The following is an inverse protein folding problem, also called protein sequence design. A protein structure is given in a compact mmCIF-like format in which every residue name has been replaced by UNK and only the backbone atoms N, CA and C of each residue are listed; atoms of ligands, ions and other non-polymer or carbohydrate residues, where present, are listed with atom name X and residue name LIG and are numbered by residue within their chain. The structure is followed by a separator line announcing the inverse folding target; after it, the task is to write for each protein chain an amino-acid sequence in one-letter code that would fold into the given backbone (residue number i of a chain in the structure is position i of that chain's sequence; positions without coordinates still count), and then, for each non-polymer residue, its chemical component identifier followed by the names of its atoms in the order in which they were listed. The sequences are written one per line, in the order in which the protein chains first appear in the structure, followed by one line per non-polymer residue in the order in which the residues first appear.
data_IF_354416240841
#
_entry.id   IF_354416240841
#
_cell.length_a   1.000
_cell.length_b   1.000
_cell.length_c   1.000
_cell.angle_alpha   90.00
_cell.angle_beta   90.00
_cell.angle_gamma   90.00
#
_symmetry.space_group_name_H-M   'P 1'
#
loop_
_entity.id
_entity.type
_entity.pdbx_description
1 polymer ?
#
# COMPACT_ATOMS: atom_id res chain seq x y z
N UNK A 1 -16.77 -35.72 -7.24
CA UNK A 1 -16.24 -35.02 -5.42
C UNK A 1 -15.26 -34.02 -5.85
N UNK A 2 -14.50 -33.83 -6.93
CA UNK A 2 -13.82 -32.82 -7.08
C UNK A 2 -13.99 -31.64 -7.19
N UNK A 3 -15.21 -31.41 -7.55
CA UNK A 3 -16.06 -30.01 -8.03
C UNK A 3 -16.68 -29.53 -7.06
N UNK A 4 -16.94 -30.04 -5.86
CA UNK A 4 -17.72 -29.88 -4.73
C UNK A 4 -17.14 -29.57 -3.93
N UNK A 5 -15.36 -29.79 -3.44
CA UNK A 5 -14.52 -29.53 -2.64
C UNK A 5 -14.18 -28.06 -3.09
N UNK A 6 -14.02 -27.64 -4.50
CA UNK A 6 -13.19 -26.31 -5.18
C UNK A 6 -14.55 -25.53 -4.66
N UNK A 7 -15.47 -25.88 -4.86
CA UNK A 7 -16.93 -25.05 -5.04
C UNK A 7 -16.95 -24.46 -3.13
N UNK A 8 -16.75 -25.46 -2.73
CA UNK A 8 -16.45 -25.06 -0.34
C UNK A 8 -15.67 -24.23 -0.57
N UNK A 9 -14.14 -24.68 -1.01
CA UNK A 9 -12.82 -23.76 -1.06
C UNK A 9 -13.33 -21.86 -1.35
N UNK A 10 -13.54 -22.58 -2.43
CA UNK A 10 -13.84 -20.80 -2.99
C UNK A 10 -15.40 -20.51 -2.34
N UNK A 11 -16.04 -20.49 -1.60
CA UNK A 11 -17.36 -20.08 -0.97
C UNK A 11 -16.57 -19.68 0.49
N UNK A 12 -15.75 -20.61 1.02
CA UNK A 12 -15.24 -19.98 2.72
C UNK A 12 -14.01 -18.85 1.94
N UNK A 13 -13.56 -18.72 0.55
CA UNK A 13 -12.55 -17.89 0.55
C UNK A 13 -13.05 -16.16 0.40
N UNK A 14 -14.34 -16.38 -0.34
CA UNK A 14 -15.36 -15.20 -0.25
C UNK A 14 -15.56 -14.93 0.71
N UNK A 15 -16.29 -15.71 1.84
CA UNK A 15 -16.78 -15.37 2.97
C UNK A 15 -15.41 -14.38 3.92
N UNK A 16 -14.35 -15.35 4.02
CA UNK A 16 -13.46 -14.09 3.97
C UNK A 16 -13.30 -13.10 3.54
N UNK A 17 -13.07 -12.83 2.49
CA UNK A 17 -12.76 -11.49 1.83
C UNK A 17 -13.89 -10.23 2.45
N UNK A 18 -15.19 -11.13 2.38
CA UNK A 18 -16.38 -10.25 2.61
C UNK A 18 -16.11 -10.28 3.76
N UNK A 19 -16.48 -10.80 4.90
CA UNK A 19 -16.15 -10.32 6.73
C UNK A 19 -14.90 -9.85 6.90
N UNK A 20 -13.35 -9.84 6.31
CA UNK A 20 -12.13 -8.87 6.57
C UNK A 20 -12.64 -7.67 5.90
N UNK A 21 -13.05 -7.61 4.62
CA UNK A 21 -13.35 -6.00 4.09
C UNK A 21 -14.87 -5.48 5.12
N UNK A 22 -15.84 -5.76 5.26
CA UNK A 22 -17.15 -5.30 6.53
C UNK A 22 -16.09 -4.82 7.89
N UNK A 23 -15.39 -5.51 8.81
CA UNK A 23 -14.51 -5.40 9.60
C UNK A 23 -14.10 -4.09 9.48
N UNK A 24 -13.01 -4.14 8.45
CA UNK A 24 -12.49 -3.11 8.27
C UNK A 24 -13.07 -1.36 8.01
N UNK A 25 -14.06 -1.60 7.26
CA UNK A 25 -15.16 -0.65 7.03
C UNK A 25 -15.41 -0.05 8.11
N UNK A 26 -15.97 -0.86 8.86
CA UNK A 26 -16.31 -0.69 10.60
C UNK A 26 -15.90 -0.04 11.31
N UNK A 27 -14.22 -0.90 11.48
CA UNK A 27 -13.57 -0.41 12.62
C UNK A 27 -12.65 0.92 12.05
N UNK A 28 -12.76 1.24 10.44
CA UNK A 28 -12.64 2.49 10.33
C UNK A 28 -13.46 3.72 10.19
N UNK A 29 -14.85 3.47 9.93
CA UNK A 29 -15.38 4.45 11.09
C UNK A 29 -15.49 4.66 11.69
N UNK A 30 -15.80 3.66 13.15
CA UNK A 30 -15.18 4.01 14.06
C UNK A 30 -13.92 4.63 14.86
N UNK A 31 -13.14 4.05 14.28
CA UNK A 31 -11.64 5.32 14.37
C UNK A 31 -12.19 6.43 13.88
N UNK A 32 -12.75 6.98 12.87
CA UNK A 32 -12.84 8.29 12.39
C UNK A 32 -13.73 9.15 13.27
N UNK A 33 -14.91 8.29 13.81
CA UNK A 33 -15.77 8.73 14.51
C UNK A 33 -14.95 9.45 16.09
N UNK A 34 -14.01 8.29 16.34
CA UNK A 34 -13.43 8.56 17.73
C UNK A 34 -12.18 9.43 17.97
N UNK A 35 -11.89 9.94 16.45
CA UNK A 35 -11.18 11.41 16.34
C UNK A 35 -11.53 12.72 16.41
N UNK A 36 -13.52 12.61 16.18
CA UNK A 36 -13.74 13.80 16.33
C UNK A 36 -13.71 14.45 15.17
N UNK A 37 -13.63 13.42 13.97
CA UNK A 37 -13.18 14.09 12.27
C UNK A 37 -14.47 14.94 11.92
N UNK A 38 -14.27 15.80 11.16
CA UNK A 38 -15.23 16.79 10.48
C UNK A 38 -16.31 15.44 9.72
N UNK A 39 -17.27 16.18 9.28
CA UNK A 39 -18.21 15.48 8.34
C UNK A 39 -17.37 15.34 6.90
N UNK A 40 -16.73 15.86 6.88
CA UNK A 40 -16.19 16.21 5.20
C UNK A 40 -14.77 15.67 5.55
N UNK A 41 -14.06 15.24 6.21
CA UNK A 41 -13.11 14.49 6.31
C UNK A 41 -13.22 13.04 6.53
N UNK A 42 -14.41 12.52 7.30
CA UNK A 42 -15.37 11.33 7.49
C UNK A 42 -15.84 11.02 5.79
N UNK A 43 -16.23 11.72 4.93
CA UNK A 43 -16.55 11.79 3.36
C UNK A 43 -15.42 11.10 2.66
N UNK A 44 -14.58 12.10 3.27
CA UNK A 44 -13.42 12.19 2.24
C UNK A 44 -12.71 10.64 2.40
N UNK A 45 -12.60 10.25 3.59
CA UNK A 45 -12.12 8.92 3.96
C UNK A 45 -12.76 8.12 3.62
N UNK A 46 -13.61 8.35 4.22
CA UNK A 46 -14.77 6.62 3.88
C UNK A 46 -14.61 6.69 2.27
N UNK A 47 -14.80 7.47 1.69
CA UNK A 47 -14.78 7.08 -0.26
C UNK A 47 -13.83 6.13 -0.55
N UNK A 48 -12.66 6.90 -0.26
CA UNK A 48 -11.36 6.23 -0.77
C UNK A 48 -11.13 4.74 -0.14
N UNK A 49 -11.80 4.68 1.44
CA UNK A 49 -11.64 3.23 1.93
C UNK A 49 -12.41 2.19 1.27
N UNK A 50 -14.12 2.59 1.24
CA UNK A 50 -14.85 2.07 0.21
C UNK A 50 -14.71 2.06 -0.93
N UNK A 51 -14.24 2.38 -2.10
CA UNK A 51 -13.89 2.88 -3.34
C UNK A 51 -12.73 1.37 -3.47
N UNK A 52 -11.45 1.62 -2.37
CA UNK A 52 -10.43 0.72 -2.46
C UNK A 52 -11.24 -0.80 -2.35
N UNK A 53 -11.55 -1.26 -1.33
CA UNK A 53 -12.21 -2.41 -1.23
C UNK A 53 -13.17 -3.02 -1.85
N UNK A 54 -13.84 -1.96 -2.82
CA UNK A 54 -15.18 -2.77 -3.68
C UNK A 54 -14.49 -3.10 -4.77
N UNK A 55 -13.28 -2.56 -5.62
CA UNK A 55 -12.41 -2.90 -6.42
C UNK A 55 -11.19 -3.68 -6.27
N UNK A 56 -10.86 -4.06 -4.91
CA UNK A 56 -9.86 -5.09 -4.42
C UNK A 56 -11.01 -6.48 -4.48
N UNK A 57 -12.09 -6.09 -4.12
CA UNK A 57 -12.72 -7.18 -3.75
C UNK A 57 -13.64 -7.98 -4.96
N UNK A 58 -13.49 -6.69 -5.98
CA UNK A 58 -14.35 -7.33 -7.51
C UNK A 58 -13.03 -7.93 -8.08
N UNK A 59 -11.86 -7.47 -8.21
CA UNK A 59 -10.51 -7.82 -8.59
C UNK A 59 -10.20 -9.49 -8.21
N UNK A 60 -10.50 -9.59 -6.74
CA UNK A 60 -10.34 -11.21 -5.89
C UNK A 60 -10.99 -12.15 -6.99
N UNK A 61 -10.49 -13.40 -6.57
CA UNK A 61 -11.32 -14.72 -6.96
C UNK A 61 -11.75 -15.61 -5.85
N UNK A 62 -12.40 -15.77 -5.53
CA UNK A 62 -13.45 -15.49 -6.26
C UNK A 62 -14.03 -13.93 -5.78
N UNK A 63 -14.86 -13.30 -6.84
CA UNK A 63 -15.54 -12.12 -6.84
C UNK A 63 -16.41 -11.63 -6.27
N UNK A 64 -15.68 -10.79 -5.41
CA UNK A 64 -16.93 -9.81 -4.07
C UNK A 64 -17.38 -8.38 -4.72
N UNK A 65 -18.81 -8.19 -4.41
CA UNK A 65 -19.81 -7.11 -5.04
C UNK A 65 -19.79 -5.95 -3.97
N UNK A 66 -19.86 -4.94 -4.06
CA UNK A 66 -20.31 -3.78 -3.05
C UNK A 66 -21.39 -4.37 -1.80
N UNK A 67 -22.44 -4.59 -2.46
CA UNK A 67 -23.58 -4.79 -1.83
C UNK A 67 -23.11 -6.20 -0.94
N UNK A 68 -22.46 -7.15 -0.84
CA UNK A 68 -21.93 -8.18 -0.32
C UNK A 68 -21.48 -7.88 0.93
N UNK A 69 -20.41 -6.32 1.16
CA UNK A 69 -19.43 -6.08 2.35
C UNK A 69 -21.11 -5.46 3.18
N UNK A 70 -21.49 -4.90 2.67
CA UNK A 70 -22.67 -3.88 3.95
C UNK A 70 -23.89 -4.62 4.35
N UNK A 71 -24.24 -4.37 5.25
CA UNK A 71 -25.59 -5.63 5.66
C UNK A 71 -26.89 -4.46 4.96
N UNK A 72 -27.48 -5.43 4.86
CA UNK A 72 -28.86 -5.26 4.02
C UNK A 72 -29.72 -4.17 4.78
N UNK A 73 -29.68 -4.22 5.84
CA UNK A 73 -30.62 -3.27 7.18
C UNK A 73 -29.92 -1.63 6.43
N UNK A 74 -28.48 -1.39 6.40
CA UNK A 74 -28.00 -0.22 5.96
C UNK A 74 -27.27 0.08 4.99
N UNK A 75 -27.52 -0.70 3.60
CA UNK A 75 -27.11 -0.46 2.53
C UNK A 75 -27.69 0.14 1.65
N UNK A 76 -28.77 1.06 1.96
CA UNK A 76 -29.19 2.63 1.01
C UNK A 76 -28.77 3.55 1.79
N UNK A 77 -28.75 3.08 3.13
CA UNK A 77 -28.09 4.69 3.46
C UNK A 77 -26.58 4.83 2.97
N UNK A 78 -25.72 3.23 3.36
CA UNK A 78 -24.30 3.71 2.84
C UNK A 78 -24.72 4.36 1.30
N UNK A 79 -25.13 3.59 0.41
CA UNK A 79 -25.32 4.15 -1.11
C UNK A 79 -25.83 5.94 -1.04
N UNK A 80 -26.43 6.30 -0.25
CA UNK A 80 -26.75 7.60 -0.26
C UNK A 80 -25.67 8.25 0.36
N UNK A 81 -25.14 8.28 1.33
CA UNK A 81 -23.75 8.96 1.78
C UNK A 81 -22.70 8.77 1.18
N UNK A 82 -22.81 7.54 0.34
CA UNK A 82 -21.20 7.40 -0.20
C UNK A 82 -21.38 6.84 -1.63
N UNK A 83 -22.05 7.48 -2.38
CA UNK A 83 -22.79 6.94 -3.79
C UNK A 83 -21.45 6.94 -4.71
N UNK A 84 -20.40 7.63 -4.66
CA UNK A 84 -19.24 7.36 -5.19
C UNK A 84 -18.48 5.99 -5.86
N UNK A 85 -18.20 5.37 -4.61
CA UNK A 85 -17.47 4.03 -4.58
C UNK A 85 -18.79 2.92 -4.99
N UNK A 86 -19.56 2.73 -4.83
CA UNK A 86 -20.73 2.05 -5.81
C UNK A 86 -20.88 2.28 -6.71
N UNK A 87 -20.33 3.39 -7.59
CA UNK A 87 -20.61 3.66 -9.16
C UNK A 87 -19.35 3.32 -9.53
N UNK A 88 -18.41 3.28 -9.02
CA UNK A 88 -16.86 3.87 -9.90
C UNK A 88 -16.14 2.71 -9.82
N UNK A 89 -16.23 1.80 -8.78
CA UNK A 89 -15.35 0.88 -8.78
C UNK A 89 -14.94 -0.28 -9.81
N UNK A 90 -16.14 -0.29 -10.48
CA UNK A 90 -15.70 -0.61 -12.34
C UNK A 90 -15.55 0.36 -13.75
N UNK A 91 -14.83 1.80 -12.98
CA UNK A 91 -14.67 2.26 -14.45
C UNK A 91 -13.29 3.62 -13.28
N UNK A 92 -13.25 3.19 -12.36
CA UNK A 92 -12.11 4.04 -11.42
C UNK A 92 -10.77 3.16 -11.00
N UNK A 93 -9.94 3.72 -11.06
CA UNK A 93 -9.12 2.89 -10.03
C UNK A 93 -8.72 3.30 -8.30
N UNK A 94 -8.12 2.74 -7.76
CA UNK A 94 -8.36 3.28 -6.48
C UNK A 94 -6.69 3.98 -6.28
N UNK A 95 -6.39 4.72 -5.65
CA UNK A 95 -4.62 5.32 -5.34
C UNK A 95 -4.48 4.70 -4.45
N UNK A 96 -4.84 4.18 -3.19
CA UNK A 96 -4.13 3.11 -2.27
C UNK A 96 -5.07 1.86 -1.88
N UNK A 97 -4.40 1.30 -1.14
CA UNK A 97 -4.87 0.27 -0.53
C UNK A 97 -5.49 0.39 0.53
N UNK A 98 -6.64 -0.37 1.18
CA UNK A 98 -7.50 0.20 2.70
C UNK A 98 -6.57 0.61 3.80
N UNK A 99 -5.77 -0.10 4.19
CA UNK A 99 -4.63 0.44 4.87
C UNK A 99 -3.50 0.95 5.15
N UNK A 100 -2.95 1.41 3.89
CA UNK A 100 -2.20 2.46 3.33
C UNK A 100 -3.29 4.03 3.87
N UNK A 101 -4.36 4.03 3.63
CA UNK A 101 -5.26 5.34 3.41
C UNK A 101 -5.17 5.33 5.37
N UNK A 102 -6.27 3.96 5.82
CA UNK A 102 -5.66 3.97 7.02
C UNK A 102 -4.34 4.86 7.79
N UNK A 103 -3.28 4.42 7.34
CA UNK A 103 -1.78 5.18 7.35
C UNK A 103 -1.60 6.19 7.69
N UNK A 104 -2.11 6.58 6.63
CA UNK A 104 -2.33 8.39 5.91
C UNK A 104 -2.89 8.97 7.21
N UNK A 105 -4.36 8.80 7.20
CA UNK A 105 -5.50 9.41 8.47
C UNK A 105 -4.87 9.06 9.39
N UNK A 106 -4.21 8.46 9.78
CA UNK A 106 -3.08 8.21 11.28
C UNK A 106 -2.16 8.93 11.70
N UNK A 107 -1.22 8.92 10.61
CA UNK A 107 0.04 10.22 10.52
C UNK A 107 -0.52 11.48 10.36
N UNK A 108 -1.50 12.04 9.36
CA UNK A 108 -1.71 13.31 9.41
C UNK A 108 -2.53 13.71 10.44
N UNK A 109 -3.70 12.70 10.81
CA UNK A 109 -4.43 13.76 11.90
C UNK A 109 -3.91 13.70 13.27
N UNK A 110 -2.84 13.28 13.79
CA UNK A 110 -2.32 12.50 14.77
C UNK A 110 -1.57 13.34 15.43
N UNK A 111 -0.33 13.43 14.29
CA UNK A 111 0.90 14.50 14.49
C UNK A 111 1.78 13.34 15.16
N UNK A 112 2.26 12.13 14.34
CA UNK A 112 2.42 10.99 15.34
C UNK A 112 3.95 10.98 15.11
N UNK A 113 4.68 12.39 15.50
CA UNK A 113 6.29 12.35 15.08
C UNK A 113 6.81 11.58 15.94
N UNK A 114 6.26 11.02 16.81
CA UNK A 114 7.05 10.02 17.35
C UNK A 114 6.22 8.23 16.66
N UNK A 115 6.92 7.81 16.40
CA UNK A 115 6.98 6.23 16.08
C UNK A 115 5.99 5.08 17.25
N UNK A 116 6.45 4.74 17.98
CA UNK A 116 6.40 4.29 19.10
C UNK A 116 4.65 3.92 19.41
N UNK A 117 4.38 5.83 19.43
CA UNK A 117 2.86 6.21 19.81
C UNK A 117 1.79 5.54 18.64
N UNK A 118 2.03 5.83 17.66
CA UNK A 118 1.26 4.87 16.29
C UNK A 118 1.45 3.74 15.84
N UNK A 119 2.62 3.26 16.40
CA UNK A 119 2.70 1.58 16.67
C UNK A 119 1.98 1.15 17.33
N UNK A 120 1.60 1.91 18.74
CA UNK A 120 0.83 1.47 19.32
C UNK A 120 -0.61 0.91 19.32
N UNK A 121 -1.44 2.17 18.65
CA UNK A 121 -2.46 2.48 17.75
C UNK A 121 -2.66 1.53 16.92
N UNK A 122 -1.66 1.58 15.90
CA UNK A 122 -2.22 0.67 14.91
C UNK A 122 -2.29 -1.02 15.10
N UNK A 123 -1.51 -1.50 16.29
CA UNK A 123 -1.32 -2.62 17.03
C UNK A 123 -2.65 -3.24 17.64
N UNK A 124 -3.36 -1.55 18.23
CA UNK A 124 -5.02 -1.98 18.90
C UNK A 124 -6.18 -2.35 17.81
N UNK A 125 -5.99 -1.30 16.19
CA UNK A 125 -6.33 -1.31 15.53
C UNK A 125 -5.74 -2.66 14.72
N UNK A 126 -4.83 -3.11 14.47
CA UNK A 126 -4.61 -3.93 13.84
C UNK A 126 -5.10 -5.78 14.78
N UNK A 127 -4.83 -5.61 15.91
CA UNK A 127 -5.88 -6.63 16.86
C UNK A 127 -7.08 -6.78 16.83
N UNK A 128 -8.03 -5.82 17.12
CA UNK A 128 -9.34 -5.88 16.01
C UNK A 128 -10.04 -6.23 14.99
N UNK A 129 -9.04 -5.84 14.00
CA UNK A 129 -9.15 -6.47 12.36
C UNK A 129 -9.15 -8.06 12.34
N UNK A 130 -8.41 -8.52 13.24
CA UNK A 130 -7.72 -10.00 13.19
C UNK A 130 -8.97 -10.84 13.63
N UNK A 131 -9.12 -11.71 12.78
CA UNK A 131 -10.53 -12.74 13.52
C UNK A 131 -9.44 -13.44 14.62
N UNK A 132 -10.15 -13.63 15.69
CA UNK A 132 -9.94 -14.61 16.52
C UNK A 132 -11.26 -15.57 16.63
N UNK A 133 -11.17 -17.04 15.98
CA UNK A 133 -12.26 -17.54 15.69
C UNK A 133 -11.68 -18.53 17.38
N UNK A 134 -12.65 -18.03 18.05
CA UNK A 134 -13.06 -18.80 19.65
C UNK A 134 -13.43 -19.93 19.66
N UNK A 135 -13.64 -20.80 18.46
CA UNK A 135 -14.71 -22.16 18.79
C UNK A 135 -13.73 -23.16 17.83
N UNK A 136 -12.59 -23.00 17.51
CA UNK A 136 -11.74 -23.90 16.81
C UNK A 136 -10.26 -24.01 16.80
N UNK A 137 -9.52 -23.59 18.44
CA UNK A 137 -8.48 -23.59 18.78
C UNK A 137 -7.22 -23.45 17.39
N UNK A 138 -7.55 -22.37 16.61
CA UNK A 138 -6.84 -22.02 15.54
C UNK A 138 -6.40 -20.63 15.49
N UNK A 139 -5.18 -20.55 14.99
CA UNK A 139 -4.87 -19.17 14.99
C UNK A 139 -5.54 -18.70 14.08
N UNK A 140 -4.68 -16.98 14.37
CA UNK A 140 -5.93 -15.33 13.92
C UNK A 140 -5.86 -15.27 12.26
N UNK A 141 -6.72 -15.78 11.55
CA UNK A 141 -6.84 -15.70 10.25
C UNK A 141 -6.58 -14.03 9.70
N UNK A 142 -5.39 -13.99 9.35
CA UNK A 142 -5.17 -12.44 8.69
C UNK A 142 -6.43 -11.71 7.83
N UNK A 143 -6.58 -10.47 8.28
CA UNK A 143 -7.86 -10.04 7.79
C UNK A 143 -7.53 -9.35 6.54
N UNK A 144 -7.46 -10.20 5.06
CA UNK A 144 -7.31 -9.69 3.57
C UNK A 144 -7.29 -8.18 3.11
N UNK A 145 -7.46 -7.26 4.11
CA UNK A 145 -7.06 -5.72 3.39
C UNK A 145 -6.15 -5.22 5.19
N UNK A 146 -5.77 -6.15 5.39
CA UNK A 146 -4.50 -5.69 6.72
C UNK A 146 -2.68 -5.95 5.99
N UNK A 147 -2.59 -4.46 5.76
CA UNK A 147 -0.52 -4.74 6.00
C UNK A 147 -0.02 -5.59 6.26
N UNK A 148 0.77 -6.83 6.12
CA UNK A 148 1.57 -7.51 7.27
C UNK A 148 2.64 -6.24 7.53
N UNK A 149 3.52 -5.46 6.70
CA UNK A 149 4.42 -5.18 7.05
C UNK A 149 4.30 -3.82 6.81
N UNK A 150 4.32 -2.29 7.99
CA UNK A 150 4.57 -1.15 7.76
C UNK A 150 6.25 -0.53 8.15
N UNK A 151 5.95 0.50 7.00
CA UNK A 151 7.99 0.98 7.49
C UNK A 151 7.64 2.14 7.88
N UNK A 152 9.03 2.98 8.34
CA UNK A 152 9.36 3.82 8.97
C UNK A 152 10.09 4.51 8.11
N UNK A 153 10.24 5.63 7.44
CA UNK A 153 11.30 6.33 6.96
C UNK A 153 11.75 7.75 7.18
N UNK A 154 12.76 7.84 7.28
CA UNK A 154 13.24 8.82 8.19
C UNK A 154 14.40 9.82 7.65
N UNK A 155 14.35 11.14 7.36
CA UNK A 155 15.38 11.91 6.79
C UNK A 155 15.91 13.23 7.50
N UNK A 156 16.99 13.50 7.99
CA UNK A 156 17.64 14.72 8.89
C UNK A 156 19.39 15.08 9.00
N UNK A 157 19.08 15.86 10.12
CA UNK A 157 20.81 16.48 10.32
C UNK A 157 21.07 15.44 11.23
N UNK A 158 21.77 15.17 11.50
CA UNK A 158 23.14 14.09 12.25
C UNK A 158 23.35 15.20 13.92
N UNK A 159 23.45 16.95 13.48
CA UNK A 159 23.30 17.69 13.82
C UNK A 159 22.54 18.69 15.17
N UNK A 160 21.40 17.59 14.79
CA UNK A 160 20.39 18.19 16.20
C UNK A 160 19.83 18.88 15.63
N UNK A 161 18.91 19.82 14.58
CA UNK A 161 17.63 20.70 14.75
C UNK A 161 16.15 20.14 13.75
N UNK A 162 15.87 19.59 15.02
CA UNK A 162 14.28 19.66 15.13
C UNK A 162 13.52 19.02 13.76
N UNK A 163 13.49 19.22 12.72
CA UNK A 163 12.86 19.01 11.49
C UNK A 163 13.55 17.57 10.87
N UNK A 164 13.13 16.34 11.29
CA UNK A 164 13.14 15.19 11.11
C UNK A 164 12.02 14.52 9.82
N UNK A 165 12.36 14.42 8.77
CA UNK A 165 11.11 14.51 7.64
C UNK A 165 11.12 13.17 7.69
N UNK A 166 9.94 12.90 8.20
CA UNK A 166 9.53 11.31 8.15
C UNK A 166 8.05 10.87 7.52
N UNK A 167 8.14 9.72 6.83
CA UNK A 167 7.04 8.82 6.81
C UNK A 167 6.76 7.47 6.89
N UNK A 168 5.35 7.43 6.83
CA UNK A 168 5.24 5.82 7.02
C UNK A 168 4.40 5.27 5.80
N UNK A 169 4.83 3.64 5.07
CA UNK A 169 4.63 2.96 4.48
C UNK A 169 3.83 2.02 5.03
N UNK A 170 3.26 1.14 3.91
CA UNK A 170 2.46 0.04 4.03
C UNK A 170 2.66 -0.76 3.00
N UNK A 171 2.66 -2.63 3.79
CA UNK A 171 3.06 -3.42 2.70
C UNK A 171 1.42 -3.51 1.50
N UNK A 172 1.96 -3.67 0.58
CA UNK A 172 0.41 -3.34 -0.54
C UNK A 172 -0.82 -4.49 0.32
N UNK A 173 -1.50 -3.98 1.24
CA UNK A 173 -2.65 -4.89 1.60
C UNK A 173 -3.87 -5.47 0.59
N UNK A 174 -3.60 -6.19 0.23
CA UNK A 174 -4.41 -7.39 -0.71
C UNK A 174 -4.09 -9.00 -0.76
N UNK A 175 -4.99 -9.89 -0.84
CA UNK A 175 -4.70 -10.75 -1.31
C UNK A 175 -4.86 -11.75 -2.38
N UNK A 176 -3.80 -12.11 -2.75
CA UNK A 176 -4.05 -12.71 -4.31
C UNK A 176 -3.08 -12.72 -5.40
N UNK A 177 -2.51 -12.93 -6.35
CA UNK A 177 -1.57 -12.11 -6.88
C UNK A 177 -2.37 -11.29 -8.53
N UNK A 178 -3.60 -11.32 -8.76
CA UNK A 178 -4.12 -10.56 -9.63
C UNK A 178 -4.03 -9.05 -9.49
N UNK A 179 -5.17 -8.84 -8.38
CA UNK A 179 -5.29 -7.87 -7.11
C UNK A 179 -4.05 -7.08 -6.80
N UNK A 180 -3.13 -7.72 -6.20
CA UNK A 180 -1.68 -6.99 -5.92
C UNK A 180 -0.81 -6.89 -6.60
N UNK A 181 -0.80 -7.65 -7.84
CA UNK A 181 -0.26 -6.42 -9.46
C UNK A 181 -0.80 -5.67 -9.94
N UNK A 182 -2.23 -5.57 -9.95
CA UNK A 182 -2.99 -4.39 -10.51
C UNK A 182 -2.71 -3.02 -9.27
N UNK A 183 -2.83 -3.74 -8.42
CA UNK A 183 -2.31 -2.09 -7.13
C UNK A 183 -1.29 -1.91 -7.12
N UNK A 184 0.26 -2.87 -7.59
CA UNK A 184 1.67 -2.31 -7.53
C UNK A 184 1.75 -1.71 -8.95
N UNK A 185 1.44 -1.91 -10.27
CA UNK A 185 1.09 -0.85 -11.18
C UNK A 185 0.44 -0.06 -11.26
N UNK A 186 -0.54 -0.07 -10.53
CA UNK A 186 -1.63 1.50 -9.95
C UNK A 186 -0.57 2.80 -9.29
N UNK A 187 -0.31 1.90 -8.31
CA UNK A 187 1.13 2.78 -7.42
C UNK A 187 2.32 3.52 -8.47
N UNK A 188 2.65 2.26 -8.79
CA UNK A 188 4.06 3.13 -10.11
C UNK A 188 3.71 3.94 -11.09
N UNK A 189 2.30 3.79 -11.34
CA UNK A 189 1.97 5.08 -12.39
C UNK A 189 1.11 5.99 -12.27
N UNK A 190 0.87 6.03 -11.04
CA UNK A 190 -0.27 6.97 -10.23
C UNK A 190 0.74 7.88 -9.01
N UNK A 191 0.74 7.12 -8.15
CA UNK A 191 0.95 7.23 -6.65
C UNK A 191 2.31 7.33 -6.55
N UNK A 192 3.46 6.76 -6.68
CA UNK A 192 4.75 6.76 -6.20
C UNK A 192 5.51 7.78 -7.10
N UNK A 193 6.62 8.56 -6.62
CA UNK A 193 7.36 8.88 -7.17
C UNK A 193 8.00 8.48 -8.10
N UNK A 194 8.56 8.92 -9.50
CA UNK A 194 9.05 7.98 -10.61
C UNK A 194 10.46 7.79 -10.59
N UNK A 195 11.11 8.14 -9.47
CA UNK A 195 12.65 7.67 -8.97
C UNK A 195 11.99 6.28 -8.05
N UNK A 196 11.39 6.15 -7.39
CA UNK A 196 10.64 4.96 -6.67
C UNK A 196 10.59 3.96 -7.99
N UNK A 197 9.39 4.19 -8.84
CA UNK A 197 8.58 3.65 -9.59
C UNK A 197 9.57 3.48 -10.78
N UNK A 198 10.89 3.91 -11.14
CA UNK A 198 11.69 3.41 -11.58
C UNK A 198 12.17 1.97 -11.03
N UNK A 199 13.07 2.73 -9.99
CA UNK A 199 13.38 1.14 -9.26
C UNK A 199 12.94 0.00 -9.24
N UNK A 200 11.46 -0.29 -9.17
CA UNK A 200 10.65 -1.04 -8.71
C UNK A 200 10.22 -2.14 -9.94
N UNK A 201 10.29 -1.09 -11.12
CA UNK A 201 10.31 -1.50 -12.96
C UNK A 201 11.65 -1.92 -13.06
N UNK A 202 12.87 -2.25 -12.44
CA UNK A 202 13.86 -2.83 -12.21
C UNK A 202 13.71 -4.31 -12.35
N UNK A 203 14.00 -4.86 -13.55
CA UNK A 203 14.53 -6.35 -13.18
C UNK A 203 16.24 -6.55 -13.60
N UNK A 204 16.50 -7.32 -13.14
CA UNK A 204 17.84 -7.65 -13.22
C UNK A 204 18.76 -6.80 -12.73
N UNK A 205 20.15 -6.37 -13.48
CA UNK A 205 21.02 -5.68 -12.91
C UNK A 205 21.24 -4.43 -13.54
N UNK A 206 19.95 -3.54 -13.38
CA UNK A 206 19.74 -2.25 -13.64
C UNK A 206 20.01 -1.22 -12.06
N UNK A 207 20.76 -0.19 -12.51
CA UNK A 207 21.51 0.37 -11.54
C UNK A 207 20.35 0.83 -10.31
N UNK A 208 20.96 0.45 -8.99
CA UNK A 208 20.20 0.76 -7.70
C UNK A 208 19.92 2.38 -7.93
N UNK A 209 18.79 2.73 -6.88
CA UNK A 209 18.74 4.49 -6.20
C UNK A 209 19.80 4.55 -5.06
N UNK A 210 20.15 5.51 -5.35
CA UNK A 210 21.66 5.92 -4.07
C UNK A 210 20.80 7.09 -3.68
N UNK A 211 20.36 6.77 -2.65
CA UNK A 211 19.83 7.71 -1.44
C UNK A 211 21.19 8.56 -0.45
N UNK A 212 21.42 9.81 -0.03
CA UNK A 212 22.33 10.08 0.98
C UNK A 212 22.08 9.20 2.49
N UNK A 213 23.04 9.29 3.06
CA UNK A 213 23.26 8.44 4.25
C UNK A 213 22.75 8.52 5.03
N UNK A 214 22.10 9.81 5.45
CA UNK A 214 21.15 10.59 6.05
C UNK A 214 19.72 10.14 6.04
N UNK A 215 19.39 8.57 5.39
CA UNK A 215 17.77 8.40 5.20
C UNK A 215 17.89 7.12 5.69
N UNK A 216 17.35 6.94 7.26
CA UNK A 216 17.04 5.20 7.88
C UNK A 216 15.93 5.33 7.26
N UNK A 217 15.01 4.14 7.66
CA UNK A 217 14.17 3.21 7.14
C UNK A 217 14.02 2.01 8.03
N UNK A 218 13.05 1.87 8.52
CA UNK A 218 12.63 0.56 10.17
C UNK A 218 11.50 0.23 9.56
N UNK A 219 11.46 -1.43 9.24
CA UNK A 219 9.98 -1.74 8.51
C UNK A 219 9.79 -3.08 10.16
N UNK A 220 8.17 -3.05 10.27
CA UNK A 220 7.46 -3.47 11.27
C UNK A 220 6.98 -5.09 10.68
N UNK A 221 7.05 -5.78 11.15
CA UNK A 221 6.00 -6.85 11.26
C UNK A 221 4.87 -7.03 12.22
N UNK A 222 3.84 -7.39 12.16
CA UNK A 222 2.57 -7.22 13.21
C UNK A 222 2.68 -8.89 12.96
N UNK A 223 3.04 -9.37 14.22
CA UNK A 223 3.16 -10.69 15.06
C UNK A 223 1.77 -11.24 16.16
N UNK A 224 0.75 -11.96 15.44
CA UNK A 224 -0.33 -11.75 16.18
C UNK A 224 -0.24 -12.55 17.53
N UNK A 225 0.59 -13.81 17.30
CA UNK A 225 0.67 -14.73 18.36
C UNK A 225 1.56 -14.26 19.83
N UNK A 226 2.72 -13.39 19.42
CA UNK A 226 3.36 -12.64 20.17
C UNK A 226 2.61 -11.24 20.50
N UNK A 227 1.71 -10.58 20.41
CA UNK A 227 0.73 -9.47 20.19
C UNK A 227 1.72 -8.39 20.25
N UNK A 228 2.78 -8.42 19.41
CA UNK A 228 3.63 -7.10 18.90
C UNK A 228 3.94 -6.93 17.51
N UNK A 229 4.42 -5.86 17.43
CA UNK A 229 5.32 -5.68 16.53
C UNK A 229 6.81 -5.52 16.43
N UNK A 230 7.19 -6.41 15.75
CA UNK A 230 8.85 -6.96 15.41
C UNK A 230 9.25 -6.12 14.59
N UNK A 231 10.62 -5.61 14.76
CA UNK A 231 11.42 -5.19 13.63
C UNK A 231 12.03 -5.95 12.67
N UNK A 232 11.45 -6.00 11.61
CA UNK A 232 12.23 -6.90 10.65
C UNK A 232 13.46 -6.03 9.30
N UNK A 233 14.60 -7.33 8.96
CA UNK A 233 15.18 -6.53 8.05
C UNK A 233 14.29 -6.33 6.57
N UNK A 234 15.40 -5.49 5.42
CA UNK A 234 14.57 -5.31 4.62
C UNK A 234 14.90 -6.47 3.57
N UNK A 235 13.74 -6.59 2.61
CA UNK A 235 14.03 -7.73 1.53
C UNK A 235 15.18 -7.85 0.96
N UNK A 236 15.94 -8.56 0.05
CA UNK A 236 16.79 -8.60 -0.81
C UNK A 236 16.37 -7.44 -1.94
N UNK A 237 15.40 -7.37 -2.28
CA UNK A 237 14.60 -6.51 -3.49
C UNK A 237 14.67 -4.93 -2.72
N UNK A 238 14.53 -4.84 -1.82
CA UNK A 238 14.79 -3.77 -1.20
C UNK A 238 16.12 -2.80 -1.10
N UNK A 239 16.85 -4.15 -0.52
CA UNK A 239 18.06 -3.66 -0.38
C UNK A 239 19.19 -3.55 -1.87
N UNK A 240 18.80 -4.19 -2.85
CA UNK A 240 19.28 -3.88 -4.11
C UNK A 240 19.27 -2.53 -4.77
N UNK A 241 17.19 -2.47 -4.47
CA UNK A 241 17.05 -1.42 -5.02
C UNK A 241 17.55 -0.18 -4.23
N UNK A 242 17.88 0.17 -3.13
CA UNK A 242 17.46 1.48 -2.30
C UNK A 242 18.92 1.54 -1.43
N UNK A 243 19.60 2.33 -2.02
CA UNK A 243 21.24 2.44 -1.50
C UNK A 243 21.21 3.28 -0.96
N UNK A 244 22.40 3.37 0.26
CA UNK A 244 22.24 4.46 1.30
C UNK A 244 21.13 4.69 2.54
N UNK A 245 20.49 4.24 1.52
CA UNK A 245 19.31 3.66 3.06
C UNK A 245 19.78 3.19 4.31
N UNK A 246 19.94 3.47 5.56
CA UNK A 246 20.34 2.74 6.78
C UNK A 246 19.17 2.10 7.10
N UNK A 247 19.03 0.79 6.48
CA UNK A 247 18.08 -0.08 7.34
C UNK A 247 18.46 -0.80 8.56
N UNK A 248 17.42 -0.75 9.63
CA UNK A 248 17.32 -1.01 10.84
C UNK A 248 16.38 -2.11 10.98
N UNK A 249 16.36 -3.44 11.27
CA UNK A 249 17.47 -4.09 11.22
C UNK A 249 18.05 -4.48 10.13
N UNK A 250 19.41 -4.32 9.81
CA UNK A 250 20.17 -4.75 8.70
C UNK A 250 19.88 -5.83 7.92
N UNK A 251 20.02 -6.14 7.03
CA UNK A 251 19.82 -7.18 5.77
C UNK A 251 20.95 -8.34 6.49
N UNK A 252 20.62 -9.45 6.57
CA UNK A 252 21.02 -10.61 7.21
C UNK A 252 21.23 -11.36 5.97
N UNK A 253 20.30 -11.58 4.83
CA UNK A 253 20.32 -12.63 3.72
C UNK A 253 19.96 -12.04 2.70
N UNK A 254 20.98 -10.94 2.02
CA UNK A 254 21.25 -10.10 0.80
C UNK A 254 20.14 -11.19 -0.56
N UNK A 255 20.74 -12.63 -0.50
CA UNK A 255 20.62 -13.62 -1.23
C UNK A 255 19.19 -14.04 -1.46
N UNK A 256 18.54 -13.85 -0.30
CA UNK A 256 17.11 -14.55 -0.40
C UNK A 256 16.20 -13.70 -1.31
N UNK A 257 15.91 -13.96 -2.46
CA UNK A 257 14.93 -13.00 -3.17
C UNK A 257 13.62 -13.98 -2.75
N UNK A 258 12.81 -12.89 -2.77
CA UNK A 258 11.42 -12.78 -2.10
C UNK A 258 10.55 -13.48 -3.47
N UNK A 259 9.95 -14.38 -2.91
CA UNK A 259 8.74 -14.72 -3.83
C UNK A 259 7.67 -13.96 -4.44
N UNK A 260 7.58 -12.97 -3.53
CA UNK A 260 6.54 -11.39 -4.12
C UNK A 260 7.24 -10.82 -5.17
N UNK A 261 6.40 -10.67 -5.90
CA UNK A 261 6.68 -8.84 -6.85
C UNK A 261 7.78 -7.75 -6.23
N UNK A 262 8.58 -7.03 -7.06
CA UNK A 262 8.80 -5.75 -6.60
C UNK A 262 7.56 -4.88 -6.31
N UNK A 263 7.78 -4.15 -5.69
CA UNK A 263 6.99 -2.65 -4.89
C UNK A 263 5.89 -3.25 -4.17
N UNK A 264 5.66 -4.53 -3.43
CA UNK A 264 4.98 -5.10 -2.17
C UNK A 264 5.02 -4.36 -1.25
N UNK A 265 6.52 -4.14 -0.89
CA UNK A 265 7.08 -3.73 0.61
C UNK A 265 6.54 -2.43 0.55
N UNK A 266 6.88 -2.73 2.20
CA UNK A 266 6.02 -0.97 3.00
C UNK A 266 7.14 -0.15 2.61
N UNK A 267 8.12 -0.59 2.50
CA UNK A 267 9.57 0.95 2.30
C UNK A 267 9.48 1.28 1.15
N UNK A 268 8.62 0.80 -0.25
CA UNK A 268 8.56 1.53 -1.15
C UNK A 268 7.31 2.50 -1.12
N UNK A 269 6.74 2.30 -0.43
CA UNK A 269 5.54 3.55 -0.03
C UNK A 269 6.38 4.91 1.01
N UNK A 270 6.89 4.20 1.70
CA UNK A 270 8.06 5.11 3.19
C UNK A 270 8.54 5.99 2.62
N UNK A 271 9.32 5.31 1.47
CA UNK A 271 10.52 6.28 0.70
C UNK A 271 9.71 6.91 -0.48
N UNK A 272 8.73 6.72 -1.14
CA UNK A 272 7.78 7.65 -2.37
C UNK A 272 7.51 8.89 -0.85
N UNK A 273 6.87 8.57 0.07
CA UNK A 273 6.54 9.73 0.77
C UNK A 273 7.13 10.44 1.49
N UNK A 274 8.61 10.09 1.09
CA UNK A 274 9.21 10.93 2.01
C UNK A 274 10.25 11.69 1.28
N UNK A 275 10.50 11.61 0.02
CA UNK A 275 10.86 11.88 -1.63
C UNK A 275 9.97 12.67 -1.93
N UNK A 276 8.37 12.69 -2.22
CA UNK A 276 7.39 13.90 -1.95
C UNK A 276 7.24 14.92 -0.91
N UNK A 277 7.41 14.48 0.19
CA UNK A 277 7.88 15.42 1.24
C UNK A 277 8.59 16.24 1.35
N UNK A 278 10.30 16.05 0.66
CA UNK A 278 11.15 16.26 1.08
C UNK A 278 11.71 16.26 -0.27
N UNK A 279 11.96 17.76 -0.85
CA UNK A 279 13.06 18.05 -2.24
C UNK A 279 14.12 18.32 -2.19
N UNK A 280 14.34 18.71 -0.99
CA UNK A 280 16.07 18.42 -0.45
C UNK A 280 16.33 17.04 -0.86
N UNK A 281 16.06 16.35 -0.14
CA UNK A 281 15.98 15.20 -0.60
C UNK A 281 16.11 14.59 -1.88
N UNK A 282 14.84 14.60 -2.31
CA UNK A 282 14.45 14.49 -3.50
C UNK A 282 15.45 14.61 -4.51
N UNK A 283 15.94 16.34 -4.90
CA UNK A 283 17.24 16.69 -5.53
C UNK A 283 18.48 15.88 -5.31
N UNK A 284 18.89 14.79 -4.47
CA UNK A 284 19.79 14.20 -4.30
C UNK A 284 20.14 12.73 -4.32
N UNK A 285 18.83 12.79 -4.83
CA UNK A 285 18.77 11.32 -5.54
C UNK A 285 19.29 10.77 -7.11
N UNK A 286 20.60 9.90 -6.68
CA UNK A 286 21.41 9.67 -8.20
C UNK A 286 21.12 8.01 -8.15
N UNK A 287 21.25 7.31 -9.33
CA UNK A 287 21.64 5.74 -9.74
C UNK A 287 23.25 5.80 -9.03
N UNK A 288 23.36 4.34 -8.42
CA UNK A 288 24.63 3.64 -9.01
C UNK A 288 25.03 4.03 -10.30
N UNK A 289 26.42 3.72 -10.39
CA UNK A 289 27.12 3.88 -11.68
C UNK A 289 26.70 2.79 -12.64
N UNK A 290 26.33 3.17 -13.34
CA UNK A 290 26.12 1.98 -15.09
C UNK A 290 27.66 0.91 -15.31
N UNK A 291 27.42 0.29 -16.29
CA UNK A 291 28.62 -0.66 -16.86
C UNK A 291 29.77 1.00 -18.06
N UNK A 292 29.08 1.89 -18.06
CA UNK A 292 29.93 2.96 -18.72
C UNK A 292 30.60 4.09 -17.22
N UNK A 293 29.81 3.62 -15.84
CA UNK A 293 30.30 4.52 -15.32
C UNK A 293 29.18 5.88 -14.33
N UNK A 294 28.52 6.48 -16.09
CA UNK A 294 27.62 6.90 -15.38
C UNK A 294 26.63 6.90 -14.39
N UNK A 295 26.18 7.72 -13.38
CA UNK A 295 25.01 8.45 -12.82
C UNK A 295 24.01 9.07 -13.18
N UNK A 296 22.90 8.66 -13.16
CA UNK A 296 21.73 9.56 -13.79
C UNK A 296 21.02 10.39 -12.34
N UNK A 297 20.68 11.60 -12.68
CA UNK A 297 20.21 12.27 -11.75
C UNK A 297 18.56 11.86 -11.65
N UNK A 298 17.96 12.54 -10.76
CA UNK A 298 16.55 12.49 -10.80
C UNK A 298 15.74 13.07 -12.14
N UNK A 299 16.17 13.83 -12.95
CA UNK A 299 15.79 14.19 -14.17
C UNK A 299 15.65 13.07 -15.21
N UNK A 300 17.13 12.60 -15.03
CA UNK A 300 17.12 11.60 -16.44
C UNK A 300 16.89 10.04 -15.63
N UNK A 301 16.47 9.63 -14.71
CA UNK A 301 15.98 8.61 -13.98
C UNK A 301 14.31 8.81 -14.72
N UNK A 302 13.31 10.03 -14.41
CA UNK A 302 12.28 10.29 -15.00
C UNK A 302 11.88 10.36 -16.63
N UNK A 303 12.73 11.04 -17.35
CA UNK A 303 13.11 10.47 -18.82
C UNK A 303 13.04 9.09 -19.09
N UNK A 304 13.48 8.31 -18.39
CA UNK A 304 13.83 7.09 -18.51
C UNK A 304 12.75 6.16 -18.29
N UNK A 305 12.25 6.43 -17.23
CA UNK A 305 10.98 5.53 -16.84
C UNK A 305 10.24 5.93 -17.94
N UNK A 306 9.48 7.40 -17.98
CA UNK A 306 8.56 7.69 -19.29
C UNK A 306 8.83 6.94 -20.19
N UNK A 307 10.06 6.93 -21.15
CA UNK A 307 10.48 6.62 -22.33
C UNK A 307 10.58 5.22 -22.21
N UNK A 308 11.05 4.20 -21.22
CA UNK A 308 11.28 2.75 -21.75
C UNK A 308 9.89 2.18 -21.14
N UNK A 309 9.56 2.28 -19.44
CA UNK A 309 9.00 1.80 -18.74
C UNK A 309 7.28 2.12 -18.49
N UNK A 310 7.11 3.35 -18.83
CA UNK A 310 5.56 3.73 -18.62
C UNK A 310 4.17 3.13 -19.32
N UNK A 311 4.51 2.81 -20.70
CA UNK A 311 3.82 2.41 -22.07
C UNK A 311 3.37 1.06 -21.69
N UNK A 312 4.65 0.49 -21.46
CA UNK A 312 4.20 -0.90 -20.95
C UNK A 312 3.41 -1.39 -20.03
N UNK A 313 4.10 -0.77 -18.75
CA UNK A 313 3.07 -0.52 -17.77
C UNK A 313 1.41 -0.14 -17.92
N UNK A 314 1.42 0.69 -18.53
CA UNK A 314 0.05 0.96 -19.23
C UNK A 314 -0.57 -0.07 -19.51
N UNK A 315 -0.18 -0.42 -20.92
CA UNK A 315 -0.72 -1.87 -21.76
C UNK A 315 -0.75 -2.86 -20.72
N UNK A 316 -0.07 -3.47 -19.60
CA UNK A 316 0.02 -4.31 -18.79
C UNK A 316 -1.33 -4.12 -17.37
N UNK A 317 -1.32 -2.85 -17.18
CA UNK A 317 -2.89 -2.65 -16.22
C UNK A 317 -3.51 -2.83 -16.80
N UNK A 318 -3.77 -2.33 -18.07
CA UNK A 318 -5.00 -2.62 -19.22
C UNK A 318 -5.57 -3.80 -19.47
N UNK A 319 -4.30 -4.84 -19.58
CA UNK A 319 -4.50 -5.83 -20.15
C UNK A 319 -5.28 -6.90 -18.21
N UNK A 320 -4.44 -6.40 -17.34
CA UNK A 320 -4.90 -7.00 -16.11
C UNK A 320 -6.07 -6.69 -15.66
N UNK A 321 -6.73 -5.36 -16.20
CA UNK A 321 -8.46 -4.69 -15.26
C UNK A 321 -9.16 -5.33 -17.01
N UNK A 322 -8.77 -5.46 -18.13
CA UNK A 322 -9.84 -6.00 -18.69
C UNK A 322 -10.05 -7.79 -18.62
N UNK A 323 -8.95 -8.35 -18.14
CA UNK A 323 -9.45 -10.02 -17.87
C UNK A 323 -10.33 -9.87 -16.75
N UNK A 324 -10.51 -8.65 -15.56
CA UNK A 324 -10.88 -9.07 -14.77
C UNK A 324 -12.45 -7.95 -15.49
N UNK A 325 -13.24 -8.24 -16.26
CA UNK A 325 -13.91 -7.18 -16.87
C UNK A 325 -14.53 -5.52 -16.82
N UNK A 326 -13.20 -4.89 -16.48
CA UNK A 326 -12.92 -3.58 -16.20
C UNK A 326 -12.76 -3.07 -17.11
N UNK A 327 -13.85 -1.93 -17.42
CA UNK A 327 -13.39 -0.41 -18.51
C UNK A 327 -12.75 0.42 -17.92
N UNK A 328 -11.83 1.01 -18.15
CA UNK A 328 -11.61 2.73 -17.58
C UNK A 328 -12.24 3.29 -18.14
N UNK A 329 -12.91 4.85 -17.80
CA UNK A 329 -13.53 5.99 -18.63
C UNK A 329 -12.60 6.50 -19.25
N UNK A 330 -13.08 7.17 -20.37
CA UNK A 330 -12.30 7.76 -21.42
C UNK A 330 -11.01 9.62 -20.73
N UNK A 331 -12.21 9.46 -19.74
CA UNK A 331 -11.11 10.88 -18.86
C UNK A 331 -10.18 10.77 -18.03
N UNK A 332 -10.12 9.17 -17.62
CA UNK A 332 -8.78 8.62 -16.99
C UNK A 332 -7.27 8.44 -17.86
N UNK A 333 -7.66 8.98 -18.98
CA UNK A 333 -6.33 9.54 -19.85
C UNK A 333 -5.66 10.79 -19.67
N UNK A 334 -6.15 11.60 -18.69
CA UNK A 334 -6.12 12.61 -18.04
C UNK A 334 -5.71 11.96 -16.58
N UNK A 335 -4.44 11.18 -16.44
CA UNK A 335 -4.43 10.67 -14.82
C UNK A 335 -3.84 11.93 -14.14
N UNK A 336 -4.76 12.73 -13.44
CA UNK A 336 -4.67 14.12 -13.55
C UNK A 336 -4.77 13.70 -11.72
N UNK A 337 -3.23 14.25 -11.20
CA UNK A 337 -2.82 14.91 -9.97
C UNK A 337 -4.67 15.26 -8.69
N UNK A 338 -5.24 14.40 -8.39
CA UNK A 338 -5.58 15.00 -7.09
C UNK A 338 -4.38 15.82 -6.29
N UNK A 339 -4.18 17.12 -6.22
CA UNK A 339 -3.43 17.60 -5.35
C UNK A 339 -3.87 17.12 -3.78
N UNK A 340 -3.00 16.56 -2.90
CA UNK A 340 -3.58 17.00 -1.83
C UNK A 340 -3.55 17.93 -0.66
N UNK A 341 -4.77 18.43 -0.37
CA UNK A 341 -4.61 19.46 0.41
C UNK A 341 -3.70 19.84 1.14
#
# INVERSE_FOLDING_TARGET
MKTSKKAEIDAKIKENVVTSGTIFIIKFADILNANNSSPEVISHYMQRVLHSIFFIGYVSKPRVYPEEFIPEKILESFKEKFPGPFKDYLSHVPHQTPYSILLEFMSENKNCNEPKILMQELWEINKSLWKTDTNIGYQPVANDFTATVIAYSCYGDINGNNNVNSAYGSSISCKGRVPRRIMIHISVLQVWDLAISYAVCQEGDSPALVFPNQVCCKAYNFHCNSNCFLEVPPCAKCMKSFRGVKFNPPCENPDDDPTWPYGNCAENESLNKLLKGCQDLRSRILTEKNIQGKQMDIIEIETMFKKEKEEKLKKNLKNLLGSQNITLRKDNRKLQSFQPM
#
